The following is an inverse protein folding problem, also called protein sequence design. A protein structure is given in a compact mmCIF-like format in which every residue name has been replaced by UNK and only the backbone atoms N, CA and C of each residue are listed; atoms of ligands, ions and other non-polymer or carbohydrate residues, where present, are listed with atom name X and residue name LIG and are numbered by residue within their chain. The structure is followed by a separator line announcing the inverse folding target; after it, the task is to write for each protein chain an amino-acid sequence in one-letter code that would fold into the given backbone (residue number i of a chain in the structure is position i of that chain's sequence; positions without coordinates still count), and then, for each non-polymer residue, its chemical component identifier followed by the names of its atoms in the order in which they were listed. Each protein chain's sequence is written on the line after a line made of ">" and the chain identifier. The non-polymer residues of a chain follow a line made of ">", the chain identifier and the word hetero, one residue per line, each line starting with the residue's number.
data_IF_975752622439
#
_entry.id   IF_975752622439
#
_cell.length_a   1.000
_cell.length_b   1.000
_cell.length_c   1.000
_cell.angle_alpha   90.00
_cell.angle_beta   90.00
_cell.angle_gamma   90.00
#
_symmetry.space_group_name_H-M   'P 1'
#
loop_
_entity.id
_entity.type
_entity.pdbx_description
1 polymer ?
#
# COMPACT_ATOMS: atom_id res chain seq x y z
N UNK A 1 -10.32 17.87 -49.52
CA UNK A 1 -10.59 16.70 -50.06
C UNK A 1 -9.85 15.80 -48.96
N UNK A 2 -8.90 15.91 -48.72
CA UNK A 2 -7.75 14.81 -47.92
C UNK A 2 -8.29 14.73 -46.23
N UNK A 3 -9.17 15.98 -45.95
CA UNK A 3 -9.49 16.42 -44.43
C UNK A 3 -10.70 16.42 -43.79
N UNK A 4 -11.71 15.77 -44.94
CA UNK A 4 -13.05 16.09 -44.83
C UNK A 4 -13.78 14.34 -45.04
N UNK A 5 -13.60 13.70 -43.58
CA UNK A 5 -13.41 12.59 -42.78
C UNK A 5 -15.14 11.71 -43.16
N UNK A 6 -15.62 12.39 -44.17
CA UNK A 6 -17.44 12.37 -44.04
C UNK A 6 -17.13 11.51 -45.74
N UNK A 7 -16.67 11.95 -46.57
CA UNK A 7 -16.65 11.08 -48.04
C UNK A 7 -15.73 9.99 -48.32
N UNK A 8 -14.86 9.48 -46.57
CA UNK A 8 -14.30 7.81 -46.77
C UNK A 8 -15.01 6.71 -46.56
N UNK A 9 -14.72 5.73 -47.25
CA UNK A 9 -15.41 5.02 -46.67
C UNK A 9 -15.70 4.11 -45.50
N UNK A 10 -16.61 3.70 -44.54
CA UNK A 10 -17.03 3.61 -43.60
C UNK A 10 -16.03 2.91 -42.89
N UNK A 11 -15.76 1.63 -43.42
CA UNK A 11 -14.68 0.49 -43.07
C UNK A 11 -13.72 0.96 -42.78
N UNK A 12 -13.00 1.70 -43.39
CA UNK A 12 -11.69 2.29 -43.82
C UNK A 12 -11.65 3.61 -42.60
N UNK A 13 -12.70 4.05 -42.43
CA UNK A 13 -12.24 4.93 -41.27
C UNK A 13 -12.48 4.04 -39.84
N UNK A 14 -13.27 3.17 -39.98
CA UNK A 14 -13.44 2.00 -38.33
C UNK A 14 -12.31 1.78 -38.25
N UNK A 15 -11.15 1.43 -39.24
CA UNK A 15 -10.32 0.48 -39.13
C UNK A 15 -8.73 1.61 -38.82
N UNK A 16 -9.21 2.74 -39.20
CA UNK A 16 -8.04 4.11 -38.41
C UNK A 16 -8.43 4.30 -37.37
N UNK A 17 -10.01 4.61 -36.82
CA UNK A 17 -10.08 4.86 -35.47
C UNK A 17 -9.60 3.74 -34.77
N UNK A 18 -9.57 2.54 -34.95
CA UNK A 18 -9.57 1.24 -34.30
C UNK A 18 -8.07 1.24 -33.94
N UNK A 19 -7.42 1.51 -34.87
CA UNK A 19 -5.78 1.48 -35.07
C UNK A 19 -5.26 2.53 -33.76
N UNK A 20 -5.77 4.12 -34.31
CA UNK A 20 -5.46 5.07 -33.24
C UNK A 20 -6.14 5.10 -31.50
N UNK A 21 -7.24 4.64 -31.35
CA UNK A 21 -7.61 4.62 -30.17
C UNK A 21 -6.62 2.98 -29.82
N UNK A 22 -6.13 2.19 -30.15
CA UNK A 22 -4.90 0.91 -29.68
C UNK A 22 -4.10 1.95 -29.82
N UNK A 23 -3.18 3.00 -30.38
CA UNK A 23 -2.35 3.83 -30.12
C UNK A 23 -2.36 4.46 -29.08
N UNK A 24 -3.10 5.28 -28.74
CA UNK A 24 -3.54 6.27 -27.48
C UNK A 24 -3.76 5.29 -26.02
N UNK A 25 -4.32 4.12 -26.40
CA UNK A 25 -4.77 3.19 -25.23
C UNK A 25 -3.41 2.64 -24.55
N UNK A 26 -2.25 2.34 -25.71
CA UNK A 26 -1.01 1.76 -25.09
C UNK A 26 -0.21 2.99 -25.01
N UNK A 27 0.05 4.32 -25.37
CA UNK A 27 0.30 5.53 -24.52
C UNK A 27 -0.34 5.90 -23.45
N UNK A 28 -1.54 6.22 -22.81
CA UNK A 28 -1.84 6.15 -22.01
C UNK A 28 -1.36 4.72 -20.75
N UNK A 29 -1.13 3.68 -21.07
CA UNK A 29 -0.92 2.39 -20.23
C UNK A 29 0.12 2.63 -19.65
N UNK A 30 1.64 3.17 -20.77
CA UNK A 30 2.83 3.19 -20.39
C UNK A 30 2.96 4.61 -19.54
N UNK A 31 2.04 5.30 -20.07
CA UNK A 31 2.16 6.84 -18.96
C UNK A 31 1.96 6.69 -17.70
N UNK A 32 0.93 5.50 -17.19
CA UNK A 32 0.47 4.80 -16.02
C UNK A 32 1.27 4.34 -15.48
N UNK A 33 2.07 3.33 -16.20
CA UNK A 33 3.00 2.34 -15.51
C UNK A 33 4.14 3.05 -14.97
N UNK A 34 5.36 4.00 -15.95
CA UNK A 34 5.58 4.90 -15.96
C UNK A 34 5.50 6.20 -14.11
N UNK A 35 4.17 6.81 -14.40
CA UNK A 35 3.82 7.53 -12.68
C UNK A 35 3.64 6.27 -12.03
N UNK A 36 2.91 5.07 -12.23
CA UNK A 36 3.03 4.24 -10.81
C UNK A 36 4.68 3.82 -10.41
N UNK A 37 5.70 4.02 -10.83
CA UNK A 37 6.62 3.61 -10.77
C UNK A 37 7.39 4.69 -9.96
N UNK A 38 6.95 5.54 -10.45
CA UNK A 38 7.75 6.98 -9.75
C UNK A 38 7.14 7.19 -8.27
N UNK A 39 6.22 6.61 -8.11
CA UNK A 39 5.16 6.53 -7.05
C UNK A 39 5.32 5.91 -5.99
N UNK A 40 6.31 4.86 -6.42
CA UNK A 40 6.91 3.60 -5.92
C UNK A 40 8.30 4.21 -4.75
N UNK A 41 8.74 4.96 -6.21
CA UNK A 41 10.02 5.56 -5.66
C UNK A 41 10.09 6.49 -4.46
N UNK A 42 9.26 7.23 -4.77
CA UNK A 42 8.94 8.09 -3.99
C UNK A 42 8.37 7.77 -2.47
N UNK A 43 8.01 6.88 -2.13
CA UNK A 43 7.52 6.31 -1.00
C UNK A 43 8.17 5.38 -0.08
N UNK A 44 9.27 4.73 -0.94
CA UNK A 44 10.32 4.01 -0.62
C UNK A 44 11.43 3.93 0.23
N UNK A 45 11.23 5.91 -0.30
CA UNK A 45 12.76 6.65 0.63
C UNK A 45 12.77 6.05 1.78
N UNK A 46 14.18 6.16 2.03
CA UNK A 46 14.28 5.64 3.93
C UNK A 46 15.19 6.83 3.87
N UNK A 47 15.42 7.67 5.27
CA UNK A 47 16.72 8.65 5.59
C UNK A 47 17.20 7.73 7.11
N UNK A 48 18.14 7.67 7.21
CA UNK A 48 19.51 7.32 8.02
C UNK A 48 19.06 8.07 8.89
N UNK A 49 18.94 8.06 9.88
CA UNK A 49 18.90 8.21 11.28
C UNK A 49 20.36 7.60 12.52
N UNK A 50 20.83 8.21 12.82
CA UNK A 50 22.19 8.74 13.81
C UNK A 50 21.69 8.25 14.84
N UNK A 51 21.55 6.90 15.52
CA UNK A 51 21.01 6.91 16.88
C UNK A 51 22.86 7.43 18.02
N UNK A 52 22.87 8.93 18.47
CA UNK A 52 23.76 9.24 19.53
C UNK A 52 22.80 8.30 20.66
N UNK A 53 23.95 7.39 20.95
CA UNK A 53 23.88 6.46 22.56
C UNK A 53 23.60 7.24 23.78
N UNK A 54 22.23 7.30 24.31
CA UNK A 54 22.47 7.92 25.50
C UNK A 54 23.08 7.02 26.49
N UNK A 55 24.31 6.86 26.75
CA UNK A 55 24.43 7.22 28.48
C UNK A 55 23.52 7.07 29.69
N UNK A 56 22.33 6.58 29.81
CA UNK A 56 21.69 6.90 30.82
C UNK A 56 22.30 6.29 32.22
N UNK A 57 23.31 6.73 33.01
CA UNK A 57 23.33 6.30 34.34
C UNK A 57 22.25 6.24 35.20
N UNK A 58 21.27 5.45 35.71
CA UNK A 58 20.52 5.15 36.70
C UNK A 58 21.08 4.10 37.48
N UNK A 59 21.65 3.80 38.32
CA UNK A 59 22.04 3.16 39.41
C UNK A 59 21.86 1.17 39.02
N UNK A 60 22.84 0.90 39.30
CA UNK A 60 22.84 -0.30 40.13
C UNK A 60 22.53 -1.70 39.74
N UNK A 61 21.87 -1.80 38.41
CA UNK A 61 21.53 -3.08 38.20
C UNK A 61 21.53 -3.73 36.96
N UNK A 62 22.44 -4.54 36.09
CA UNK A 62 22.69 -4.79 34.99
C UNK A 62 21.70 -5.92 34.26
N UNK A 63 20.51 -5.54 34.06
CA UNK A 63 19.64 -5.81 32.44
C UNK A 63 20.17 -5.65 31.49
N UNK A 64 21.30 -6.34 30.51
CA UNK A 64 21.87 -6.19 29.79
C UNK A 64 20.16 -6.53 28.39
N UNK A 65 19.68 -5.79 27.99
CA UNK A 65 19.20 -5.93 26.66
C UNK A 65 20.37 -5.90 25.48
N UNK A 66 21.00 -7.08 25.99
CA UNK A 66 22.34 -7.54 24.67
C UNK A 66 21.61 -7.47 23.83
N UNK A 67 21.28 -7.46 22.67
CA UNK A 67 21.35 -7.55 21.28
C UNK A 67 23.15 -6.79 20.66
N UNK A 68 23.77 -7.90 20.99
CA UNK A 68 25.39 -7.99 21.20
C UNK A 68 25.26 -8.00 19.53
N UNK A 69 25.76 -7.44 18.50
CA UNK A 69 25.57 -7.20 16.61
C UNK A 69 27.58 -7.56 17.06
N UNK A 70 28.23 -8.95 17.27
CA UNK A 70 29.57 -9.55 17.37
C UNK A 70 30.40 -8.62 16.16
N UNK A 71 31.05 -7.36 16.58
CA UNK A 71 31.39 -6.86 15.34
C UNK A 71 31.71 -5.27 15.14
N UNK A 72 31.06 -4.47 15.93
CA UNK A 72 31.13 -3.03 15.60
C UNK A 72 31.88 -2.56 17.28
N UNK A 73 33.05 -2.02 16.68
CA UNK A 73 33.66 -1.04 17.46
C UNK A 73 32.70 0.22 18.10
N UNK A 74 33.36 0.31 19.93
CA UNK A 74 32.43 1.30 20.32
C UNK A 74 32.17 2.83 20.56
N UNK A 75 32.75 3.04 19.13
CA UNK A 75 32.30 4.54 18.88
C UNK A 75 31.80 4.41 17.32
N UNK A 76 31.16 3.25 16.67
CA UNK A 76 30.36 3.28 15.41
C UNK A 76 28.72 3.88 16.05
N UNK A 77 28.40 5.19 15.94
CA UNK A 77 26.82 5.37 15.86
C UNK A 77 25.99 4.01 15.27
N UNK A 78 24.88 3.79 15.77
CA UNK A 78 23.89 2.59 15.05
C UNK A 78 23.33 3.32 14.43
N UNK A 79 23.28 2.82 12.91
CA UNK A 79 22.24 3.57 11.62
C UNK A 79 21.19 3.07 11.64
N UNK A 80 20.01 3.31 11.99
CA UNK A 80 18.74 3.10 11.46
C UNK A 80 18.28 3.64 10.63
N UNK A 81 17.97 3.04 9.43
CA UNK A 81 17.38 3.26 8.21
C UNK A 81 15.62 3.54 8.44
N UNK A 82 15.37 4.68 8.75
CA UNK A 82 13.62 4.77 8.75
C UNK A 82 13.12 4.94 7.66
N UNK A 83 11.73 4.75 7.18
CA UNK A 83 11.12 5.23 5.92
C UNK A 83 10.35 6.82 6.38
N UNK A 84 10.35 7.49 5.94
CA UNK A 84 10.06 8.86 5.62
C UNK A 84 8.63 9.00 5.80
N UNK A 85 8.12 7.88 4.91
CA UNK A 85 6.59 8.20 5.01
C UNK A 85 6.17 6.86 6.18
N UNK A 86 4.96 7.25 6.51
CA UNK A 86 4.35 6.23 7.00
C UNK A 86 3.33 5.39 6.09
N UNK A 87 3.96 3.85 6.19
CA UNK A 87 3.37 3.32 5.01
C UNK A 87 2.18 3.25 4.95
N UNK A 88 1.24 3.20 6.30
CA UNK A 88 -0.71 3.43 6.11
C UNK A 88 -0.61 4.93 5.19
N UNK A 89 -0.17 6.51 5.31
CA UNK A 89 -0.62 7.55 4.43
C UNK A 89 0.09 6.86 3.43
N UNK A 90 1.09 7.01 3.07
CA UNK A 90 1.51 6.60 2.11
C UNK A 90 1.09 5.79 0.92
N UNK A 91 0.18 4.56 1.37
CA UNK A 91 -0.20 3.73 0.86
C UNK A 91 -2.03 4.15 0.28
N UNK A 92 -2.38 5.39 1.44
CA UNK A 92 -3.47 5.36 1.28
C UNK A 92 -3.83 6.43 0.49
N UNK A 93 -2.77 7.82 0.50
CA UNK A 93 -2.61 8.61 -0.55
C UNK A 93 -1.91 8.62 -1.81
N UNK A 94 -0.59 9.09 -1.89
CA UNK A 94 0.33 8.73 -2.88
C UNK A 94 0.06 7.44 -3.33
N UNK A 95 0.02 6.43 -3.10
CA UNK A 95 0.15 5.04 -3.69
C UNK A 95 -1.13 5.34 -4.88
N UNK A 96 -2.57 5.65 -3.51
CA UNK A 96 -3.85 4.93 -4.23
C UNK A 96 -4.60 6.13 -5.13
N UNK A 97 -3.97 7.71 -4.62
CA UNK A 97 -4.18 8.57 -5.65
C UNK A 97 -2.79 8.68 -6.96
N UNK A 98 -1.55 7.86 -6.76
CA UNK A 98 -0.92 6.92 -7.77
C UNK A 98 -1.55 6.98 -8.85
N UNK A 99 -2.26 5.94 -8.30
CA UNK A 99 -3.14 4.60 -9.65
C UNK A 99 -4.60 5.04 -9.89
N UNK A 100 -5.19 6.28 -9.34
CA UNK A 100 -5.70 7.00 -10.06
C UNK A 100 -5.68 8.59 -10.76
N UNK A 101 -4.73 9.21 -10.95
CA UNK A 101 -4.46 10.40 -11.25
C UNK A 101 -4.67 10.13 -12.53
N UNK A 102 -4.88 9.44 -13.94
CA UNK A 102 -5.65 9.43 -15.03
C UNK A 102 -6.61 9.60 -15.13
N UNK A 103 -7.75 8.99 -14.51
CA UNK A 103 -9.12 8.33 -14.29
C UNK A 103 -9.66 10.59 -13.58
N UNK A 104 -8.38 10.96 -12.84
CA UNK A 104 -8.95 12.62 -12.13
C UNK A 104 -8.24 12.99 -13.52
N UNK A 105 -7.33 12.92 -13.97
CA UNK A 105 -7.26 14.05 -15.06
C UNK A 105 -8.49 13.97 -16.07
N UNK A 106 -8.41 12.41 -16.62
CA UNK A 106 -9.86 12.50 -17.66
C UNK A 106 -10.61 13.06 -17.45
N UNK A 107 -11.47 13.11 -16.13
CA UNK A 107 -12.84 13.64 -15.51
C UNK A 107 -12.46 15.01 -15.24
N UNK A 108 -11.50 15.67 -14.83
CA UNK A 108 -11.24 17.51 -14.83
C UNK A 108 -11.31 17.88 -16.48
N UNK A 109 -11.30 17.43 -17.46
CA UNK A 109 -11.12 17.55 -18.46
C UNK A 109 -12.12 17.41 -19.36
N UNK A 110 -12.92 16.58 -18.92
CA UNK A 110 -14.23 16.88 -19.59
C UNK A 110 -15.14 17.20 -18.58
N UNK A 111 -14.93 17.55 -17.06
CA UNK A 111 -15.53 18.60 -17.05
C UNK A 111 -15.73 20.05 -17.70
N UNK A 112 -13.72 20.77 -17.36
CA UNK A 112 -13.88 22.11 -18.16
C UNK A 112 -14.01 21.90 -19.28
N UNK A 113 -14.29 21.03 -20.08
CA UNK A 113 -14.20 20.98 -21.87
C UNK A 113 -15.89 20.84 -21.67
N UNK A 114 -16.86 20.74 -21.04
CA UNK A 114 -18.10 20.72 -21.09
C UNK A 114 -18.63 21.75 -20.17
N UNK A 115 -18.19 23.15 -20.28
CA UNK A 115 -19.09 24.12 -19.08
C UNK A 115 -19.34 23.91 -17.82
N UNK A 116 -18.67 22.83 -17.09
CA UNK A 116 -18.86 22.12 -16.00
C UNK A 116 -19.85 21.49 -15.61
N UNK A 117 -20.77 20.98 -16.92
CA UNK A 117 -21.46 20.22 -16.64
C UNK A 117 -20.53 18.67 -16.72
N UNK A 118 -21.02 17.60 -16.10
CA UNK A 118 -20.33 16.28 -15.89
C UNK A 118 -21.04 15.47 -17.47
N UNK A 119 -20.24 15.16 -17.84
CA UNK A 119 -20.07 14.19 -19.00
C UNK A 119 -20.56 12.78 -18.36
N UNK A 120 -20.66 11.47 -19.46
CA UNK A 120 -20.98 10.61 -18.86
C UNK A 120 -19.80 9.56 -18.89
N UNK A 121 -18.54 10.27 -18.99
CA UNK A 121 -17.32 9.04 -18.82
C UNK A 121 -17.10 9.65 -17.37
N UNK A 122 -16.91 10.84 -16.78
CA UNK A 122 -16.42 11.13 -15.69
C UNK A 122 -17.74 10.18 -14.74
N UNK A 123 -18.19 10.44 -14.15
CA UNK A 123 -18.85 9.25 -13.14
C UNK A 123 -19.04 7.75 -13.44
N UNK A 124 -19.08 7.55 -14.86
CA UNK A 124 -18.81 6.18 -15.25
C UNK A 124 -17.34 5.41 -14.97
N UNK A 125 -16.06 6.35 -15.01
CA UNK A 125 -15.03 5.88 -14.95
C UNK A 125 -14.66 5.81 -13.69
N UNK A 126 -15.27 6.62 -12.71
CA UNK A 126 -15.17 6.56 -11.16
C UNK A 126 -15.44 5.72 -10.58
N UNK A 127 -16.90 5.30 -10.89
CA UNK A 127 -17.74 3.85 -10.17
C UNK A 127 -17.16 2.84 -11.18
N UNK A 128 -16.81 2.38 -12.41
CA UNK A 128 -16.29 1.64 -13.17
C UNK A 128 -15.39 0.97 -12.77
N UNK A 129 -14.03 2.07 -12.20
CA UNK A 129 -12.93 1.34 -11.21
C UNK A 129 -13.07 1.33 -10.30
N UNK A 130 -13.52 1.93 -9.18
CA UNK A 130 -13.71 1.29 -8.08
C UNK A 130 -14.55 -0.38 -8.15
N UNK A 131 -15.25 -0.54 -8.76
CA UNK A 131 -16.02 -1.51 -9.42
C UNK A 131 -14.99 -3.01 -9.73
N UNK A 132 -13.84 -2.67 -10.89
CA UNK A 132 -13.01 -3.00 -11.18
C UNK A 132 -11.89 -3.89 -10.07
N UNK A 133 -11.58 -2.54 -9.34
CA UNK A 133 -10.59 -2.84 -8.63
C UNK A 133 -11.42 -3.95 -7.41
N UNK A 134 -12.34 -3.68 -7.04
CA UNK A 134 -13.04 -4.53 -5.92
C UNK A 134 -13.21 -5.79 -6.05
N UNK A 135 -13.74 -6.03 -7.49
CA UNK A 135 -13.73 -7.27 -7.98
C UNK A 135 -13.06 -8.06 -8.67
N UNK A 136 -12.34 -7.49 -9.91
CA UNK A 136 -11.48 -8.49 -10.94
C UNK A 136 -10.32 -8.09 -9.93
N UNK A 137 -9.26 -7.10 -9.62
CA UNK A 137 -8.20 -6.82 -9.20
C UNK A 137 -7.83 -7.74 -8.08
N UNK A 138 -8.81 -7.67 -7.26
CA UNK A 138 -9.23 -8.63 -5.95
C UNK A 138 -8.77 -9.97 -6.27
N UNK A 139 -9.64 -10.43 -7.33
CA UNK A 139 -9.49 -11.79 -7.55
C UNK A 139 -8.26 -12.58 -8.44
N UNK A 140 -7.68 -11.39 -9.01
CA UNK A 140 -6.71 -11.44 -9.82
C UNK A 140 -5.63 -11.62 -8.98
N UNK A 141 -5.70 -10.73 -7.98
CA UNK A 141 -4.66 -10.99 -6.60
C UNK A 141 -4.91 -12.70 -6.03
N UNK A 142 -6.03 -12.99 -6.08
CA UNK A 142 -5.98 -14.61 -5.24
C UNK A 142 -5.70 -15.39 -5.63
N UNK A 143 -5.88 -15.40 -6.99
CA UNK A 143 -5.46 -16.14 -8.22
C UNK A 143 -4.18 -16.40 -8.51
N UNK A 144 -3.38 -15.39 -8.53
CA UNK A 144 -1.85 -15.06 -8.46
C UNK A 144 -1.01 -16.11 -7.44
N UNK A 145 -1.65 -15.84 -6.22
CA UNK A 145 -0.56 -16.95 -4.71
C UNK A 145 -0.89 -18.17 -4.75
N UNK A 146 0.64 -18.52 -4.98
CA UNK A 146 0.61 -20.00 -4.75
C UNK A 146 0.09 -20.75 -4.02
N UNK A 147 -0.17 -22.29 -4.20
CA UNK A 147 -0.70 -23.49 -3.25
C UNK A 147 -0.37 -23.56 -2.34
N UNK A 148 -1.21 -23.43 -1.20
CA UNK A 148 -0.62 -23.09 0.60
C UNK A 148 0.14 -22.00 0.97
N UNK A 149 0.05 -20.93 -0.07
CA UNK A 149 0.33 -19.76 0.35
C UNK A 149 -0.41 -18.82 1.25
N UNK A 150 -0.76 -18.11 2.96
CA UNK A 150 -1.65 -18.17 3.35
C UNK A 150 -1.32 -16.57 3.73
N UNK A 151 -1.62 -15.33 2.91
CA UNK A 151 -2.01 -13.92 3.39
C UNK A 151 -2.49 -13.64 4.39
N UNK A 152 -2.04 -12.87 5.39
CA UNK A 152 -2.62 -11.75 6.45
C UNK A 152 -2.80 -10.93 6.55
N UNK A 153 -3.81 -10.16 6.86
CA UNK A 153 -3.61 -8.46 7.10
C UNK A 153 -3.18 -8.35 7.92
N UNK A 154 -1.67 -7.17 7.39
CA UNK A 154 -1.26 -6.57 8.90
C UNK A 154 -1.63 -5.63 9.65
N UNK A 155 -2.35 -4.72 8.91
CA UNK A 155 -3.06 -3.53 9.92
C UNK A 155 -4.50 -3.69 10.13
N UNK A 156 -4.97 -4.57 10.77
CA UNK A 156 -6.11 -4.95 10.75
C UNK A 156 -7.20 -3.67 10.99
N UNK A 157 -6.81 -2.89 12.00
CA UNK A 157 -7.28 -1.88 12.76
C UNK A 157 -7.57 -0.77 11.58
N UNK A 158 -6.65 -0.21 10.69
CA UNK A 158 -6.41 0.30 9.85
C UNK A 158 -7.46 0.12 8.91
N UNK A 159 -7.50 -1.68 8.19
CA UNK A 159 -8.55 -1.96 7.00
C UNK A 159 -9.74 -1.93 7.65
N UNK A 160 -10.42 -1.70 9.14
CA UNK A 160 -11.68 -1.64 9.37
C UNK A 160 -12.02 -0.17 9.26
N UNK A 161 -11.67 0.51 9.47
CA UNK A 161 -11.59 2.17 9.78
C UNK A 161 -11.77 2.64 8.03
N UNK A 162 -10.87 2.20 7.10
CA UNK A 162 -10.36 2.36 5.64
C UNK A 162 -12.23 1.97 4.59
N UNK A 163 -12.38 0.51 5.24
CA UNK A 163 -13.61 -0.33 5.20
C UNK A 163 -14.92 0.77 5.52
N UNK A 164 -15.02 1.27 6.81
CA UNK A 164 -16.71 1.83 7.19
C UNK A 164 -16.23 3.39 6.72
N UNK A 165 -15.32 4.37 6.00
CA UNK A 165 -15.35 5.12 5.88
C UNK A 165 -15.25 4.71 4.39
N UNK A 166 -14.99 3.87 3.63
CA UNK A 166 -15.36 3.79 2.36
C UNK A 166 -17.03 3.15 1.81
N UNK A 167 -17.77 2.00 3.16
CA UNK A 167 -18.87 2.61 2.38
C UNK A 167 -19.61 3.64 3.06
N UNK A 168 -19.34 4.32 4.04
CA UNK A 168 -19.77 5.94 4.23
C UNK A 168 -19.92 6.66 2.94
N UNK A 169 -18.52 6.56 2.35
CA UNK A 169 -18.43 7.59 1.12
C UNK A 169 -19.51 7.06 0.00
N UNK A 170 -19.74 6.15 -0.10
CA UNK A 170 -20.59 5.65 -1.23
C UNK A 170 -21.96 5.61 -0.95
N UNK A 171 -22.59 5.61 0.29
CA UNK A 171 -23.67 6.56 0.94
C UNK A 171 -23.96 7.54 0.72
N UNK A 172 -22.44 8.67 1.24
CA UNK A 172 -22.96 10.33 1.52
C UNK A 172 -23.04 10.30 -0.14
N UNK A 173 -22.18 9.67 -1.42
CA UNK A 173 -22.13 10.04 -3.00
C UNK A 173 -24.09 9.73 -3.06
N UNK A 174 -24.77 8.69 -2.81
CA UNK A 174 -25.79 8.23 -2.72
C UNK A 174 -26.83 9.67 -2.49
N UNK A 175 -26.54 10.37 -1.14
CA UNK A 175 -27.14 10.97 -0.22
C UNK A 175 -27.37 12.25 -1.32
N UNK A 176 -26.03 12.67 -2.07
CA UNK A 176 -25.91 13.92 -2.40
C UNK A 176 -26.54 13.83 -3.87
N UNK A 177 -26.17 12.77 -4.76
CA UNK A 177 -26.76 12.42 -5.65
C UNK A 177 -28.65 12.35 -6.18
N UNK A 178 -28.84 11.78 -4.74
CA UNK A 178 -30.56 11.71 -4.92
C UNK A 178 -31.63 12.25 -4.16
N UNK A 179 -30.83 13.06 -2.69
CA UNK A 179 -31.83 13.59 -1.85
C UNK A 179 -31.41 14.54 -1.48
N UNK A 180 -30.40 15.22 -1.71
CA UNK A 180 -29.94 16.22 -1.61
C UNK A 180 -30.04 17.71 -2.42
N UNK A 181 -29.55 17.49 -4.08
CA UNK A 181 -29.57 17.86 -4.80
C UNK A 181 -29.68 16.81 -6.09
N UNK A 182 -30.79 16.83 -6.67
CA UNK A 182 -31.11 15.65 -7.34
C UNK A 182 -30.00 16.00 -8.81
N UNK A 183 -29.33 14.91 -9.25
CA UNK A 183 -28.12 14.89 -10.26
C UNK A 183 -27.60 16.32 -10.29
N UNK A 184 -27.28 16.74 -9.65
CA UNK A 184 -26.20 18.20 -9.38
C UNK A 184 -25.23 18.33 -8.21
N UNK A 185 -24.10 18.58 -8.61
CA UNK A 185 -23.26 18.73 -7.31
C UNK A 185 -22.81 19.84 -6.89
N UNK A 186 -23.61 20.51 -6.09
CA UNK A 186 -23.24 21.86 -5.43
C UNK A 186 -21.88 21.72 -4.64
N UNK A 187 -20.99 23.06 -4.91
CA UNK A 187 -19.86 23.47 -4.23
C UNK A 187 -19.53 23.10 -3.10
N UNK A 188 -20.75 23.22 -2.34
CA UNK A 188 -20.08 22.68 -0.80
C UNK A 188 -20.48 21.21 -0.85
N UNK A 189 -21.42 20.30 -1.04
CA UNK A 189 -21.17 19.33 -1.60
C UNK A 189 -20.36 18.33 -1.42
N UNK A 190 -19.38 18.81 -3.22
CA UNK A 190 -17.77 18.97 -3.08
C UNK A 190 -17.12 18.90 -2.52
N UNK A 191 -16.97 20.33 -1.92
CA UNK A 191 -15.87 20.50 -0.83
C UNK A 191 -15.98 19.54 0.30
N UNK A 192 -17.48 19.14 1.09
CA UNK A 192 -17.38 18.02 2.06
C UNK A 192 -16.76 16.68 1.40
N UNK A 193 -16.91 16.40 0.42
CA UNK A 193 -16.53 15.01 -0.21
C UNK A 193 -14.65 15.44 -0.23
N UNK A 194 -14.16 16.26 -0.78
CA UNK A 194 -13.16 16.29 -1.27
C UNK A 194 -12.65 16.52 0.90
N UNK A 195 -13.54 16.88 1.26
CA UNK A 195 -12.39 17.30 2.95
C UNK A 195 -12.65 15.94 3.65
N UNK A 196 -13.41 14.87 3.15
CA UNK A 196 -13.76 13.31 4.02
C UNK A 196 -12.98 12.77 3.51
N UNK A 197 -12.11 13.05 2.82
CA UNK A 197 -10.64 12.24 1.85
C UNK A 197 -9.48 12.70 3.40
N UNK A 198 -9.06 13.53 3.45
CA UNK A 198 -8.07 13.85 4.60
C UNK A 198 -8.35 13.68 6.01
N UNK A 199 -10.09 13.47 6.02
CA UNK A 199 -10.40 13.26 7.28
C UNK A 199 -10.19 11.63 7.43
N UNK A 200 -10.31 10.74 6.29
CA UNK A 200 -10.30 9.80 6.49
C UNK A 200 -8.73 9.23 6.81
N UNK A 201 -7.86 10.00 5.96
CA UNK A 201 -6.34 9.82 6.26
C UNK A 201 -5.63 9.51 8.01
N UNK A 202 -6.42 10.97 8.09
CA UNK A 202 -6.16 11.63 9.46
C UNK A 202 -6.61 10.42 10.78
N UNK A 203 -7.91 9.80 10.68
CA UNK A 203 -8.09 8.61 11.34
C UNK A 203 -7.42 7.41 10.80
N UNK A 204 -6.95 7.11 9.73
CA UNK A 204 -6.58 5.55 9.16
C UNK A 204 -4.85 5.76 10.26
N UNK A 205 -4.23 7.32 9.79
CA UNK A 205 -3.15 7.39 10.94
C UNK A 205 -3.22 7.17 12.24
N UNK A 206 -4.42 7.57 13.23
CA UNK A 206 -4.76 8.02 14.42
C UNK A 206 -4.15 6.42 14.81
N UNK A 207 -5.44 5.52 14.18
CA UNK A 207 -5.47 3.99 14.29
C UNK A 207 -4.51 3.23 14.19
N UNK A 208 -4.01 3.46 12.81
CA UNK A 208 -1.99 2.76 13.20
C UNK A 208 -1.37 3.20 14.09
N UNK A 209 -1.30 4.64 14.51
CA UNK A 209 -0.53 4.95 15.82
C UNK A 209 -0.66 4.43 17.33
N UNK A 210 -2.75 3.52 17.04
CA UNK A 210 -3.22 3.17 18.01
C UNK A 210 -3.79 4.00 19.22
N UNK A 211 -4.13 5.26 18.89
CA UNK A 211 -5.14 6.38 19.71
C UNK A 211 -6.04 5.79 19.59
N UNK A 212 -7.10 5.24 18.79
CA UNK A 212 -7.93 4.69 18.82
C UNK A 212 -8.06 3.35 19.86
N UNK A 213 -8.33 3.38 21.16
CA UNK A 213 -8.10 2.15 22.21
C UNK A 213 -9.01 1.45 22.19
N UNK A 214 -8.42 0.25 20.98
CA UNK A 214 -8.67 -1.14 20.55
C UNK A 214 -7.45 -1.67 21.15
N UNK A 215 -7.44 -1.96 22.26
CA UNK A 215 -6.61 -2.42 23.24
C UNK A 215 -6.11 -4.17 22.46
N UNK A 216 -6.83 -4.69 22.24
CA UNK A 216 -7.36 -5.96 22.08
C UNK A 216 -6.56 -6.82 21.00
N UNK A 217 -6.03 -6.37 19.97
CA UNK A 217 -5.28 -6.89 18.89
C UNK A 217 -4.01 -6.53 18.32
N UNK A 218 -3.05 -6.83 19.14
CA UNK A 218 -1.70 -6.50 19.10
C UNK A 218 -1.16 -7.79 18.55
N UNK A 219 -0.61 -8.05 17.37
CA UNK A 219 0.15 -9.44 17.13
C UNK A 219 1.64 -9.24 17.45
N UNK A 220 1.38 -9.80 18.49
CA UNK A 220 2.82 -10.02 19.24
C UNK A 220 4.30 -10.15 18.14
N UNK A 221 4.89 -9.30 16.73
CA UNK A 221 5.64 -9.40 16.33
C UNK A 221 6.03 -7.84 15.52
N UNK A 222 6.24 -7.42 15.64
CA UNK A 222 7.01 -6.30 15.01
C UNK A 222 8.53 -6.49 14.59
N UNK A 223 8.31 -7.03 13.80
CA UNK A 223 9.99 -7.71 13.03
C UNK A 223 9.84 -6.50 11.60
N UNK A 224 10.25 -6.03 11.53
CA UNK A 224 10.01 -5.32 9.93
C UNK A 224 10.25 -6.70 9.02
N UNK A 225 9.02 -6.77 8.32
CA UNK A 225 9.29 -7.22 6.96
C UNK A 225 9.89 -6.81 5.85
N UNK A 226 11.50 -7.01 5.93
CA UNK A 226 12.21 -6.95 4.51
C UNK A 226 11.41 -7.73 3.46
N UNK A 227 10.81 -7.28 2.51
CA UNK A 227 10.17 -7.89 1.13
C UNK A 227 11.85 -8.62 0.55
N UNK A 228 12.24 -9.76 1.16
CA UNK A 228 12.83 -10.64 0.22
C UNK A 228 12.39 -11.53 -0.18
N UNK A 229 12.62 -12.42 -1.22
CA UNK A 229 11.82 -13.63 -1.65
C UNK A 229 11.89 -14.84 -0.38
N UNK A 230 10.64 -15.14 -0.37
CA UNK A 230 10.44 -15.78 1.16
C UNK A 230 11.11 -17.36 0.37
N UNK A 231 12.22 -17.85 0.45
CA UNK A 231 12.61 -19.32 0.68
C UNK A 231 11.99 -19.79 1.58
N UNK A 232 11.39 -20.55 1.59
CA UNK A 232 10.59 -21.58 2.52
C UNK A 232 11.29 -22.63 3.45
N UNK A 233 13.27 -22.46 3.06
CA UNK A 233 13.91 -23.45 4.31
C UNK A 233 14.51 -22.72 4.78
N UNK A 234 15.05 -20.88 4.54
CA UNK A 234 15.50 -20.50 5.78
C UNK A 234 14.61 -19.99 7.23
N UNK A 235 12.94 -19.67 7.06
CA UNK A 235 12.94 -19.84 8.08
C UNK A 235 12.26 -20.46 8.70
N UNK A 236 12.31 -22.30 8.32
CA UNK A 236 12.44 -23.47 9.24
C UNK A 236 13.74 -23.68 9.93
N UNK A 237 14.82 -23.47 9.92
CA UNK A 237 16.18 -22.92 10.02
C UNK A 237 16.68 -22.44 11.28
N UNK A 238 16.00 -20.99 10.32
CA UNK A 238 15.75 -19.96 11.84
C UNK A 238 14.95 -20.21 13.17
N UNK A 239 13.80 -20.51 12.79
CA UNK A 239 12.67 -21.23 14.11
C UNK A 239 13.19 -22.10 14.62
N UNK A 240 13.89 -23.14 14.06
CA UNK A 240 14.54 -24.13 14.69
C UNK A 240 15.97 -23.46 15.80
N UNK A 241 16.54 -22.85 15.09
CA UNK A 241 18.18 -22.43 15.72
C UNK A 241 17.51 -21.62 17.13
N UNK A 242 15.88 -20.70 16.84
CA UNK A 242 15.54 -20.15 18.19
C UNK A 242 14.71 -20.89 19.00
N UNK A 243 14.21 -22.20 18.80
CA UNK A 243 14.08 -23.42 19.58
C UNK A 243 14.87 -23.73 20.56
N UNK A 244 16.21 -23.98 20.18
CA UNK A 244 17.76 -24.56 20.55
C UNK A 244 18.31 -23.35 21.43
N UNK A 245 18.14 -22.03 21.20
CA UNK A 245 18.66 -21.18 21.91
C UNK A 245 17.93 -20.48 22.92
N UNK A 246 16.88 -21.06 23.49
CA UNK A 246 16.00 -20.25 24.86
C UNK A 246 17.00 -19.77 26.04
N UNK A 247 17.03 -18.46 26.00
CA UNK A 247 17.25 -17.44 27.07
C UNK A 247 19.02 -17.52 27.25
N UNK A 248 19.62 -17.75 25.90
CA UNK A 248 21.19 -17.68 25.82
C UNK A 248 22.10 -18.59 27.20
N UNK A 249 21.43 -19.85 27.53
CA UNK A 249 22.39 -20.28 28.27
C UNK A 249 22.54 -21.69 27.38
N UNK A 250 23.28 -21.92 27.14
CA UNK A 250 24.15 -23.23 26.32
C UNK A 250 24.24 -24.52 27.13
N UNK A 251 23.38 -25.36 27.08
CA UNK A 251 23.20 -26.91 27.67
C UNK A 251 24.11 -27.72 26.71
N UNK A 252 24.79 -28.35 27.42
CA UNK A 252 26.11 -29.26 26.77
C UNK A 252 24.90 -30.49 26.19
N UNK A 253 24.00 -30.89 26.90
CA UNK A 253 23.08 -32.12 26.05
C UNK A 253 22.74 -31.86 24.62
N UNK A 254 22.28 -30.11 24.63
CA UNK A 254 21.43 -29.70 23.50
C UNK A 254 22.26 -29.57 22.41
N UNK A 255 23.90 -29.43 22.73
CA UNK A 255 25.11 -29.58 21.69
C UNK A 255 25.37 -30.17 21.53
N UNK A 256 25.11 -31.60 21.80
CA UNK A 256 25.46 -32.92 21.21
C UNK A 256 24.82 -33.44 20.20
N UNK A 257 23.13 -33.24 20.44
CA UNK A 257 22.30 -33.24 19.19
C UNK A 257 22.02 -32.61 18.34
N UNK A 258 22.55 -31.09 18.81
CA UNK A 258 22.93 -30.64 17.46
C UNK A 258 24.06 -30.98 16.37
N UNK A 259 25.00 -31.44 16.86
CA UNK A 259 26.52 -32.24 16.29
C UNK A 259 25.79 -33.20 15.33
N UNK A 260 25.01 -33.92 16.02
CA UNK A 260 24.58 -35.53 15.85
C UNK A 260 23.62 -35.15 14.78
N UNK A 261 22.99 -34.35 14.87
CA UNK A 261 21.96 -34.13 13.32
C UNK A 261 22.99 -33.12 11.92
N UNK A 262 23.67 -32.17 12.59
CA UNK A 262 24.68 -32.33 11.56
C UNK A 262 25.11 -32.90 10.44
N UNK A 263 25.65 -34.55 11.30
CA UNK A 263 26.53 -35.26 10.76
C UNK A 263 25.47 -36.05 10.27
N UNK A 264 24.28 -36.02 9.94
CA UNK A 264 23.13 -36.58 9.51
C UNK A 264 22.88 -36.14 7.97
N UNK A 265 23.71 -34.53 7.68
CA UNK A 265 23.30 -34.37 6.31
C UNK A 265 24.94 -34.25 5.76
N UNK A 266 25.28 -34.94 4.94
CA UNK A 266 26.98 -34.73 3.92
C UNK A 266 26.89 -33.19 3.56
#
# INVERSE_FOLDING_TARGET
>A
PILDERSWNLTFRAIIYLLALFYFFLGVAIVTDVFMSSIEVITSTTRKVYLAKTKTKKNGSYNSVGGVVAGLREDEPEVVEVRVWNDTVANLTLMALGTSAPEILLSVVEIVGHNFESGALGPGTIVGSAAYNLLIITSVCMVALEVGDTRRISRFKVFIVTGLFSFFAYIWLLVILRFVTPNVVDLWEASVTFALFPILVFFAYAADRGWCGLGALRPRNKQQLELGPLQGEQSQKMLLERNFFKEGKLDKGTLVEFVREVKKFP
#
